data_IF_020246671876
#
_entry.id   IF_020246671876
#
_cell.length_a   1.000
_cell.length_b   1.000
_cell.length_c   1.000
_cell.angle_alpha   90.00
_cell.angle_beta   90.00
_cell.angle_gamma   90.00
#
_symmetry.space_group_name_H-M   'P 1'
#
loop_
_entity.id
_entity.type
_entity.pdbx_description
1 polymer ?
#
# COMPACT_ATOMS: atom_id res chain seq x y z
N UNK A 1 -23.65 -15.60 5.83
CA UNK A 1 -23.07 -14.41 6.00
C UNK A 1 -22.88 -13.86 7.40
N UNK A 2 -24.12 -13.72 8.16
CA UNK A 2 -23.90 -13.49 9.67
C UNK A 2 -22.84 -13.74 10.78
N UNK A 3 -22.58 -15.18 10.60
CA UNK A 3 -21.86 -15.32 11.68
C UNK A 3 -20.16 -15.34 11.19
N UNK A 4 -20.27 -15.28 9.61
CA UNK A 4 -18.76 -15.77 8.99
C UNK A 4 -17.66 -14.03 9.53
N UNK A 5 -18.74 -13.00 8.80
CA UNK A 5 -18.33 -11.82 8.67
C UNK A 5 -17.47 -10.97 10.05
N UNK A 6 -18.25 -10.86 11.23
CA UNK A 6 -17.63 -10.96 12.56
C UNK A 6 -16.52 -11.50 12.84
N UNK A 7 -16.73 -12.52 12.66
CA UNK A 7 -15.14 -13.75 12.60
C UNK A 7 -14.07 -12.97 12.39
N UNK A 8 -14.49 -12.56 10.98
CA UNK A 8 -13.25 -12.23 10.23
C UNK A 8 -12.80 -10.86 10.59
N UNK A 9 -13.96 -10.07 10.65
CA UNK A 9 -13.93 -8.75 11.15
C UNK A 9 -13.23 -8.42 12.41
N UNK A 10 -13.44 -9.43 13.48
CA UNK A 10 -12.77 -9.33 14.78
C UNK A 10 -11.28 -9.90 14.91
N UNK A 11 -10.94 -10.68 14.16
CA UNK A 11 -9.64 -11.26 13.70
C UNK A 11 -8.77 -10.23 12.76
N UNK A 12 -9.30 -9.57 11.99
CA UNK A 12 -8.82 -8.51 12.03
C UNK A 12 -8.44 -7.32 12.49
N UNK A 13 -9.53 -6.93 13.15
CA UNK A 13 -9.51 -5.99 14.60
C UNK A 13 -8.53 -6.00 15.54
N UNK A 14 -8.63 -7.62 15.82
CA UNK A 14 -7.27 -7.91 16.59
C UNK A 14 -5.83 -7.78 16.74
N UNK A 15 -5.70 -8.24 15.02
CA UNK A 15 -4.21 -7.98 14.24
C UNK A 15 -3.65 -6.67 14.04
N UNK A 16 -4.84 -6.06 13.80
CA UNK A 16 -4.79 -4.67 13.87
C UNK A 16 -4.25 -3.60 14.72
N UNK A 17 -4.71 -4.15 15.96
CA UNK A 17 -4.32 -3.95 17.34
C UNK A 17 -2.73 -4.40 18.10
N UNK A 18 -2.46 -6.04 17.81
CA UNK A 18 -2.06 -6.09 17.93
C UNK A 18 -0.44 -5.36 16.56
N UNK A 19 -0.86 -5.14 15.38
CA UNK A 19 0.26 -4.43 14.77
C UNK A 19 0.36 -3.24 14.93
N UNK A 20 -0.51 -2.17 15.47
CA UNK A 20 -0.55 -1.19 16.48
C UNK A 20 0.73 -0.77 17.42
N UNK A 21 0.81 -2.37 18.52
CA UNK A 21 1.64 -2.41 19.60
C UNK A 21 2.69 -2.16 19.19
N UNK A 22 2.89 -3.24 17.81
CA UNK A 22 4.67 -3.44 17.73
C UNK A 22 5.08 -2.19 16.42
N UNK A 23 4.11 -1.51 16.18
CA UNK A 23 4.52 -0.54 15.79
C UNK A 23 5.55 -0.75 14.46
N UNK A 24 6.37 -0.22 14.51
CA UNK A 24 7.47 -0.54 12.94
C UNK A 24 7.39 -2.38 12.61
N UNK A 25 7.24 -2.87 12.95
CA UNK A 25 7.54 -4.36 13.13
C UNK A 25 5.63 -4.66 12.32
N UNK A 26 5.15 -4.20 13.25
CA UNK A 26 3.54 -4.02 13.36
C UNK A 26 3.31 -3.52 11.25
N UNK A 27 4.31 -3.04 10.94
CA UNK A 27 4.19 -2.39 9.50
C UNK A 27 4.90 -3.02 8.27
N UNK A 28 6.10 -3.70 8.84
CA UNK A 28 6.08 -4.99 8.23
C UNK A 28 5.36 -6.17 8.11
N UNK A 29 4.63 -6.60 9.84
CA UNK A 29 3.72 -7.53 9.22
C UNK A 29 2.59 -7.24 8.52
N UNK A 30 2.00 -5.90 8.58
CA UNK A 30 0.95 -5.63 7.78
C UNK A 30 1.20 -5.40 6.05
N UNK A 31 2.35 -4.76 5.63
CA UNK A 31 2.72 -4.78 4.25
C UNK A 31 2.87 -5.94 3.90
N UNK A 32 3.62 -6.94 4.45
CA UNK A 32 3.71 -8.32 4.03
C UNK A 32 2.45 -9.24 3.77
N UNK A 33 1.79 -9.24 4.81
CA UNK A 33 0.13 -9.92 4.97
C UNK A 33 -0.77 -9.17 3.64
N UNK A 34 -0.43 -7.76 3.45
CA UNK A 34 -1.48 -7.31 2.52
C UNK A 34 -1.09 -7.69 1.19
N UNK A 35 -0.18 -8.00 0.70
CA UNK A 35 0.86 -8.04 -0.72
C UNK A 35 0.72 -10.05 -0.44
N UNK A 36 0.79 -10.54 0.32
CA UNK A 36 0.70 -11.94 0.59
C UNK A 36 -1.43 -12.42 -0.24
N UNK A 37 -2.33 -11.40 0.48
CA UNK A 37 -3.20 -11.90 0.50
C UNK A 37 -3.79 -11.34 -1.01
N UNK A 38 -2.92 -10.32 -2.27
CA UNK A 38 -2.97 -9.97 -3.51
C UNK A 38 -3.93 -11.18 -4.56
N UNK A 39 -2.59 -11.75 -4.19
CA UNK A 39 -2.78 -13.37 -5.11
C UNK A 39 -4.20 -13.88 -5.08
N UNK A 40 -4.91 -13.95 -4.12
CA UNK A 40 -5.79 -14.34 -3.63
C UNK A 40 -7.25 -13.20 -3.20
N UNK A 41 -6.98 -12.09 -4.67
CA UNK A 41 -7.60 -10.88 -4.31
C UNK A 41 -8.42 -10.59 -2.78
N UNK A 42 -8.01 -10.98 -1.70
CA UNK A 42 -8.29 -10.91 -0.58
C UNK A 42 -8.16 -9.87 0.21
N UNK A 43 -6.98 -9.14 -0.03
CA UNK A 43 -6.39 -7.73 0.01
C UNK A 43 -7.14 -6.47 0.24
N UNK A 44 -8.48 -6.61 -0.41
CA UNK A 44 -9.54 -5.59 -0.06
C UNK A 44 -9.68 -5.65 1.21
N UNK A 45 -10.80 -6.90 1.61
CA UNK A 45 -11.44 -7.47 2.90
C UNK A 45 -10.42 -7.52 3.87
N UNK A 46 -8.70 -7.59 4.11
CA UNK A 46 -7.87 -6.87 4.83
C UNK A 46 -7.88 -5.36 5.30
N UNK A 47 -7.20 -4.56 4.10
CA UNK A 47 -7.13 -3.20 4.13
C UNK A 47 -7.88 -2.56 4.94
N UNK A 48 -9.53 -2.54 3.76
CA UNK A 48 -10.45 -2.12 4.72
C UNK A 48 -10.61 -1.53 5.49
N UNK A 49 -10.86 -2.63 6.91
CA UNK A 49 -10.78 -2.13 8.32
C UNK A 49 -10.06 -1.71 8.58
N UNK A 50 -8.68 -1.15 8.39
CA UNK A 50 -7.78 -0.38 8.89
C UNK A 50 -7.80 1.20 8.25
N UNK A 51 -8.85 1.28 6.99
CA UNK A 51 -8.95 2.47 6.54
C UNK A 51 -10.18 2.86 7.64
N UNK A 52 -10.85 2.45 7.45
CA UNK A 52 -12.41 3.26 8.15
C UNK A 52 -12.93 2.63 9.89
N UNK A 53 -12.00 1.87 10.73
CA UNK A 53 -12.04 1.60 12.16
C UNK A 53 -10.88 1.61 13.14
N UNK A 54 -11.22 1.33 13.93
CA UNK A 54 -9.84 1.68 14.91
C UNK A 54 -8.73 0.68 14.83
N UNK A 55 -9.08 -0.56 14.08
CA UNK A 55 -7.96 -0.88 13.92
C UNK A 55 -6.87 -0.35 13.41
N UNK A 56 -7.28 0.69 12.12
CA UNK A 56 -6.28 1.75 11.59
C UNK A 56 -5.72 2.97 12.48
N UNK A 57 -6.39 2.94 13.99
CA UNK A 57 -5.79 3.47 14.86
C UNK A 57 -7.26 4.47 14.96
N UNK A 58 -7.23 5.77 16.31
CA UNK A 58 -7.92 6.39 16.64
C UNK A 58 -6.94 7.78 16.71
N UNK A 59 -7.49 8.56 16.52
CA UNK A 59 -7.08 9.98 16.64
C UNK A 59 -7.81 11.26 17.04
N UNK A 60 -7.91 12.21 17.99
CA UNK A 60 -8.85 13.59 18.10
C UNK A 60 -8.46 14.43 17.30
N UNK A 61 -9.17 14.54 16.19
CA UNK A 61 -9.07 15.84 15.16
C UNK A 61 -10.30 16.99 15.21
N UNK A 62 -10.11 18.44 15.37
CA UNK A 62 -10.58 19.08 15.88
C UNK A 62 -12.08 19.02 17.08
N UNK A 63 -11.66 18.46 18.29
CA UNK A 63 -12.33 18.15 19.38
C UNK A 63 -13.66 16.95 18.73
N UNK A 64 -13.37 15.89 17.94
CA UNK A 64 -13.48 14.50 17.15
C UNK A 64 -13.04 13.71 17.41
N UNK A 65 -13.16 12.36 17.98
CA UNK A 65 -12.35 11.12 17.75
C UNK A 65 -12.99 10.61 16.53
N UNK A 66 -11.41 10.06 16.05
CA UNK A 66 -11.86 9.45 14.68
C UNK A 66 -11.36 8.39 14.41
N UNK A 67 -12.09 7.57 14.08
CA UNK A 67 -11.22 5.90 13.84
C UNK A 67 -10.98 5.66 12.09
N UNK A 68 -9.88 4.63 12.18
CA UNK A 68 -9.13 4.23 10.88
C UNK A 68 -8.27 5.38 10.27
N UNK A 69 -7.15 5.26 9.35
CA UNK A 69 -5.90 5.89 9.26
C UNK A 69 -6.73 6.95 7.79
N UNK A 70 -7.57 6.42 7.28
CA UNK A 70 -8.13 7.31 6.14
C UNK A 70 -8.82 8.06 6.60
N UNK A 71 -10.06 8.33 6.98
CA UNK A 71 -10.94 8.61 8.12
C UNK A 71 -10.34 10.40 8.54
N UNK A 72 -9.42 9.88 9.66
CA UNK A 72 -8.21 10.45 10.53
C UNK A 72 -7.63 11.60 9.25
N UNK A 73 -6.89 10.95 8.09
CA UNK A 73 -6.14 11.70 7.12
C UNK A 73 -7.27 12.77 6.63
N UNK A 74 -8.22 12.11 6.09
CA UNK A 74 -9.78 13.15 4.92
C UNK A 74 -10.06 14.00 6.46
N UNK A 75 -10.39 13.61 7.61
CA UNK A 75 -10.53 15.31 8.70
C UNK A 75 -9.31 16.06 8.86
N UNK A 76 -8.15 15.40 9.07
CA UNK A 76 -7.10 16.32 9.00
C UNK A 76 -6.97 17.27 7.75
N UNK A 77 -6.94 16.65 6.67
CA UNK A 77 -6.88 17.43 5.50
C UNK A 77 -8.25 18.44 5.37
N UNK A 78 -9.06 18.75 5.96
CA UNK A 78 -10.44 19.28 5.80
C UNK A 78 -10.52 20.27 7.32
N UNK A 79 -9.61 19.97 8.18
CA UNK A 79 -9.24 20.77 9.81
C UNK A 79 -8.23 21.97 9.14
N UNK A 80 -8.46 23.48 8.91
CA UNK A 80 -7.60 24.66 8.64
C UNK A 80 -6.82 24.82 9.76
N UNK A 81 -6.67 23.83 11.21
CA UNK A 81 -5.71 24.38 11.88
C UNK A 81 -4.42 22.85 11.66
N UNK A 82 -4.61 21.99 11.14
CA UNK A 82 -3.41 20.81 10.86
C UNK A 82 -3.25 21.45 10.14
N UNK A 83 -1.43 21.07 10.28
CA UNK A 83 -0.21 21.89 9.32
C UNK A 83 0.82 20.47 9.39
N UNK A 84 0.39 19.64 9.74
CA UNK A 84 1.87 18.09 10.09
C UNK A 84 0.45 16.92 10.03
N UNK A 85 0.44 16.30 9.00
CA UNK A 85 -0.50 14.42 9.38
C UNK A 85 -0.07 13.62 10.27
N UNK A 86 -1.01 12.94 10.93
CA UNK A 86 -0.33 12.39 12.23
C UNK A 86 -1.07 11.28 12.28
N UNK A 87 -0.88 10.58 13.21
CA UNK A 87 -1.42 8.86 13.18
C UNK A 87 -1.04 7.68 12.63
N UNK A 88 -1.74 6.66 12.18
CA UNK A 88 -1.14 5.44 12.17
C UNK A 88 -0.92 5.81 10.13
N UNK A 89 -1.01 6.56 9.55
CA UNK A 89 -0.79 7.25 8.05
C UNK A 89 0.50 6.57 7.49
N UNK A 90 1.54 6.60 8.15
CA UNK A 90 2.80 6.16 8.05
C UNK A 90 3.06 4.97 8.12
N UNK A 91 2.45 4.04 9.35
CA UNK A 91 2.55 2.64 9.65
C UNK A 91 2.06 1.71 8.30
N UNK A 92 0.55 2.06 8.22
CA UNK A 92 -0.61 1.55 7.13
C UNK A 92 -0.73 2.26 5.70
N UNK A 93 -0.16 3.37 5.49
CA UNK A 93 -0.30 3.91 4.11
C UNK A 93 1.05 4.23 3.27
N UNK A 94 1.82 4.53 3.88
CA UNK A 94 2.84 5.80 2.87
C UNK A 94 4.02 5.02 2.11
N UNK A 95 4.13 3.76 2.64
CA UNK A 95 4.91 2.67 2.18
C UNK A 95 4.50 2.37 0.78
N UNK A 96 3.12 2.15 0.40
CA UNK A 96 2.75 1.63 -0.68
C UNK A 96 3.22 2.70 -1.88
N UNK A 97 3.27 4.25 -1.31
CA UNK A 97 3.96 5.31 -2.41
C UNK A 97 5.67 4.27 -3.10
N UNK A 98 6.03 3.76 -2.25
CA UNK A 98 7.51 3.77 -2.32
C UNK A 98 7.51 2.46 -3.67
N UNK A 99 6.61 1.54 -3.50
CA UNK A 99 6.03 0.23 -4.31
C UNK A 99 5.82 0.90 -5.70
N UNK A 100 4.56 1.66 -5.69
CA UNK A 100 3.85 2.33 -6.91
C UNK A 100 4.70 2.89 -7.72
N UNK A 101 5.34 3.75 -7.08
CA UNK A 101 6.29 4.95 -7.88
C UNK A 101 7.75 4.36 -8.60
N UNK A 102 8.38 3.39 -7.62
CA UNK A 102 9.16 3.27 -7.30
C UNK A 102 9.90 1.74 -7.71
N UNK A 103 9.24 0.74 -7.23
CA UNK A 103 9.72 -0.95 -6.51
C UNK A 103 8.66 -1.18 -8.45
N UNK A 104 7.59 -1.19 -8.61
CA UNK A 104 6.70 -1.26 -9.78
C UNK A 104 7.56 -1.29 -11.22
N UNK A 105 7.43 0.00 -11.36
CA UNK A 105 8.69 0.67 -12.56
C UNK A 105 9.98 -0.29 -13.00
N UNK A 106 10.46 -0.65 -11.71
CA UNK A 106 11.61 -1.30 -11.90
C UNK A 106 11.74 -2.65 -11.88
N UNK A 107 10.73 -3.17 -11.38
CA UNK A 107 10.32 -4.67 -12.10
C UNK A 107 10.07 -4.89 -13.27
N UNK A 108 9.52 -4.10 -13.62
CA UNK A 108 8.83 -3.50 -15.47
C UNK A 108 10.54 -3.32 -16.26
N UNK A 109 11.23 -2.78 -16.05
CA UNK A 109 12.72 -2.69 -16.21
C UNK A 109 13.52 -3.76 -16.57
N UNK A 110 13.43 -4.48 -14.99
CA UNK A 110 14.23 -5.94 -14.67
C UNK A 110 13.40 -7.40 -15.92
N UNK A 111 12.39 -6.66 -15.84
CA UNK A 111 11.69 -7.54 -17.23
C UNK A 111 12.20 -7.80 -18.15
N UNK A 112 11.85 -6.31 -18.52
CA UNK A 112 12.47 -5.86 -19.96
C UNK A 112 13.95 -6.39 -19.96
N UNK A 113 15.26 -6.00 -19.43
CA UNK A 113 16.61 -6.61 -19.22
C UNK A 113 16.16 -8.26 -19.03
N UNK A 114 16.03 -8.72 -18.44
CA UNK A 114 16.14 -10.66 -18.42
C UNK A 114 15.64 -11.12 -19.86
N UNK A 115 15.02 -10.33 -20.84
CA UNK A 115 14.62 -10.92 -21.85
C UNK A 115 15.79 -10.67 -22.99
N UNK A 116 16.48 -12.37 -23.09
CA UNK A 116 17.61 -12.49 -23.98
C UNK A 116 17.52 -11.75 -25.46
N UNK A 117 16.62 -12.65 -26.55
CA UNK A 117 16.36 -11.92 -27.63
C UNK A 117 16.04 -10.67 -27.63
N UNK A 118 17.03 -10.16 -28.37
CA UNK A 118 16.30 -8.50 -28.90
C UNK A 118 15.31 -8.00 -29.27
N UNK A 119 15.07 -9.17 -30.58
CA UNK A 119 13.68 -8.65 -30.99
C UNK A 119 12.68 -9.35 -30.25
N UNK A 120 12.65 -9.93 -29.94
CA UNK A 120 11.30 -10.07 -28.81
C UNK A 120 11.14 -8.88 -27.55
N UNK A 121 12.64 -8.48 -26.89
CA UNK A 121 12.84 -7.57 -26.17
C UNK A 121 12.24 -6.38 -26.52
N UNK A 122 12.36 -6.19 -28.24
CA UNK A 122 11.84 -4.67 -28.64
C UNK A 122 10.48 -4.81 -28.56
N UNK A 123 9.88 -6.37 -28.73
CA UNK A 123 8.07 -6.24 -29.37
C UNK A 123 7.42 -6.05 -27.75
N UNK A 124 8.15 -6.52 -26.65
CA UNK A 124 8.04 -6.21 -25.35
C UNK A 124 7.86 -4.97 -24.35
N UNK A 125 8.66 -4.31 -24.97
CA UNK A 125 9.04 -3.13 -24.57
C UNK A 125 7.69 -2.19 -24.48
N UNK A 126 6.89 -1.87 -25.18
CA UNK A 126 5.96 -1.18 -25.48
C UNK A 126 4.68 -1.63 -24.34
N UNK A 127 4.52 -2.82 -24.17
CA UNK A 127 3.66 -3.69 -23.06
C UNK A 127 4.23 -3.31 -21.83
N UNK A 128 5.84 -3.62 -21.14
CA UNK A 128 6.25 -3.75 -20.23
C UNK A 128 5.99 -1.89 -19.72
N UNK A 129 6.37 -0.92 -20.91
CA UNK A 129 6.11 0.43 -20.31
C UNK A 129 4.64 0.78 -19.92
N UNK A 130 3.49 0.63 -20.99
CA UNK A 130 2.34 0.58 -20.76
C UNK A 130 2.08 0.43 -19.24
N UNK A 131 2.61 -0.95 -19.04
CA UNK A 131 2.26 -1.68 -17.30
C UNK A 131 3.20 -0.66 -16.57
N UNK A 132 4.02 -0.08 -16.59
CA UNK A 132 4.82 0.73 -16.05
C UNK A 132 4.57 2.09 -15.81
N UNK A 133 3.68 2.62 -16.85
CA UNK A 133 3.42 4.15 -16.85
C UNK A 133 2.10 3.69 -15.95
N UNK A 134 1.47 2.96 -16.39
CA UNK A 134 -0.53 2.82 -15.29
C UNK A 134 -0.24 2.82 -14.01
N UNK A 135 1.38 1.58 -13.10
CA UNK A 135 1.16 1.79 -11.77
C UNK A 135 1.80 3.34 -11.11
N UNK A 136 2.54 3.44 -12.50
CA UNK A 136 3.37 4.83 -11.91
C UNK A 136 2.44 6.08 -11.58
N UNK A 137 1.45 6.29 -12.58
CA UNK A 137 0.53 7.07 -12.57
C UNK A 137 -0.89 7.22 -11.87
N UNK A 138 -1.39 5.98 -11.92
CA UNK A 138 -2.71 5.91 -10.99
C UNK A 138 -2.34 4.88 -10.12
N UNK A 139 -1.14 4.03 -9.59
CA UNK A 139 -1.49 3.25 -8.21
C UNK A 139 -1.67 1.90 -8.84
N UNK A 140 -2.22 1.63 -9.91
CA UNK A 140 -2.33 0.06 -10.11
C UNK A 140 -1.45 -1.03 -10.35
N UNK A 141 -1.48 -1.59 -9.51
CA UNK A 141 -0.53 -2.82 -9.98
C UNK A 141 -1.09 -4.21 -9.95
N UNK A 142 -2.05 -4.52 -10.24
CA UNK A 142 -2.59 -5.91 -10.62
C UNK A 142 -1.54 -6.63 -11.68
N UNK A 143 -1.99 -5.69 -12.75
CA UNK A 143 -1.32 -6.46 -14.23
C UNK A 143 0.44 -7.05 -14.35
N UNK A 144 1.37 -5.76 -13.40
CA UNK A 144 2.69 -6.37 -13.21
C UNK A 144 2.61 -7.30 -12.09
N UNK A 145 2.19 -7.34 -11.16
CA UNK A 145 1.99 -8.80 -9.85
C UNK A 145 1.89 -9.99 -10.42
N UNK A 146 0.39 -9.76 -11.13
CA UNK A 146 -0.25 -11.27 -11.50
C UNK A 146 1.00 -11.44 -12.93
N UNK A 147 2.04 -10.93 -14.22
CA UNK A 147 2.75 -10.71 -14.61
C UNK A 147 3.83 -11.85 -13.85
N UNK A 148 4.33 -11.11 -13.09
CA UNK A 148 5.51 -11.42 -11.51
C UNK A 148 4.87 -12.56 -11.21
N UNK A 149 4.00 -13.09 -10.79
CA UNK A 149 3.48 -14.42 -10.26
C UNK A 149 3.40 -15.68 -11.05
N UNK A 150 3.19 -15.23 -12.32
CA UNK A 150 3.22 -16.67 -13.56
C UNK A 150 4.21 -16.42 -13.88
N UNK A 151 5.12 -15.74 -14.03
CA UNK A 151 6.34 -15.76 -14.52
C UNK A 151 7.46 -16.72 -13.36
N UNK A 152 7.18 -15.97 -12.30
CA UNK A 152 7.60 -17.01 -11.16
C UNK A 152 7.49 -16.14 -9.94
N UNK A 153 6.65 -17.34 -9.07
CA UNK A 153 6.06 -17.10 -7.59
C UNK A 153 7.56 -16.47 -6.66
N UNK A 154 8.61 -17.15 -6.81
CA UNK A 154 9.73 -16.45 -6.19
C UNK A 154 9.82 -14.99 -6.36
N UNK A 155 10.01 -14.85 -7.48
CA UNK A 155 10.02 -13.47 -7.86
C UNK A 155 9.34 -12.35 -7.13
N UNK A 156 7.80 -12.83 -7.17
CA UNK A 156 6.75 -12.10 -6.29
C UNK A 156 6.99 -12.17 -4.72
N UNK A 157 7.28 -13.46 -4.28
CA UNK A 157 7.68 -13.36 -2.81
C UNK A 157 8.92 -12.58 -2.06
N UNK A 158 9.65 -12.12 -3.19
CA UNK A 158 10.99 -11.06 -3.22
C UNK A 158 10.51 -9.44 -3.38
N UNK A 159 9.36 -9.68 -4.25
CA UNK A 159 8.79 -8.32 -4.32
C UNK A 159 7.53 -7.93 -2.99
N UNK A 160 6.84 -8.76 -2.51
CA UNK A 160 6.23 -8.64 -0.99
C UNK A 160 7.09 -8.10 -0.03
N UNK A 161 8.59 -8.72 -0.05
CA UNK A 161 9.23 -8.62 1.38
C UNK A 161 9.84 -7.06 0.94
N UNK A 162 10.10 -7.03 -0.55
CA UNK A 162 10.39 -5.14 -0.42
C UNK A 162 9.10 -4.20 -0.16
N UNK A 163 7.87 -4.80 -0.92
CA UNK A 163 6.73 -4.03 -0.25
C UNK A 163 6.56 -3.59 1.56
N UNK A 164 6.51 -4.81 1.94
CA UNK A 164 6.85 -4.83 3.21
C UNK A 164 7.80 -3.84 3.76
N UNK A 165 8.93 -4.13 3.26
CA UNK A 165 10.47 -3.05 3.63
C UNK A 165 9.95 -1.62 3.37
N UNK A 166 9.46 -1.21 2.73
CA UNK A 166 8.60 0.47 2.00
C UNK A 166 7.86 0.49 3.22
N UNK A 167 7.09 -0.07 3.51
CA UNK A 167 6.41 0.74 4.94
C UNK A 167 7.31 0.77 6.37
N UNK A 168 8.37 -0.28 6.17
CA UNK A 168 9.05 0.03 7.22
C UNK A 168 10.13 1.43 7.27
N UNK A 169 10.05 1.34 6.29
CA UNK A 169 10.81 2.53 5.55
C UNK A 169 10.16 4.01 5.84
N UNK A 170 8.92 4.47 5.60
CA UNK A 170 7.84 4.82 6.07
C UNK A 170 7.59 5.53 7.39
N UNK A 171 7.49 3.74 8.22
CA UNK A 171 7.56 3.99 10.04
C UNK A 171 8.65 4.42 10.38
N UNK A 172 9.66 4.47 10.07
CA UNK A 172 10.91 4.51 10.29
C UNK A 172 11.24 6.11 10.44
N UNK A 173 10.73 6.83 9.46
CA UNK A 173 11.36 8.08 8.93
C UNK A 173 10.72 8.81 9.46
N UNK A 174 9.38 8.56 9.82
CA UNK A 174 7.78 9.33 9.87
C UNK A 174 7.16 9.60 9.09
N UNK A 175 7.41 9.55 7.71
CA UNK A 175 6.57 10.21 6.63
C UNK A 175 5.25 9.53 6.19
N UNK A 176 4.32 10.38 6.23
CA UNK A 176 2.99 10.86 6.24
C UNK A 176 2.08 11.18 5.24
N UNK A 177 1.70 10.39 3.98
CA UNK A 177 1.53 10.55 3.32
C UNK A 177 -0.07 9.91 3.08
N UNK A 178 -1.43 11.06 2.79
CA UNK A 178 -2.42 10.46 2.55
C UNK A 178 -2.82 9.78 1.96
N UNK A 179 -3.74 9.48 1.15
CA UNK A 179 -4.07 8.65 0.07
C UNK A 179 -6.15 8.49 -0.05
N UNK A 180 -6.42 8.65 -1.28
CA UNK A 180 -8.09 8.14 -1.20
C UNK A 180 -8.27 6.83 -1.83
N UNK A 181 -7.22 6.46 -2.68
CA UNK A 181 -7.70 5.49 -3.26
C UNK A 181 -6.69 4.89 -3.65
N UNK A 182 -5.63 5.02 -4.33
CA UNK A 182 -4.43 4.48 -4.48
C UNK A 182 -3.08 5.28 -3.95
N UNK A 183 -1.94 4.69 -4.74
CA UNK A 183 -0.86 5.78 -4.37
C UNK A 183 0.19 6.12 -5.39
N UNK A 184 -0.36 6.16 -6.41
CA UNK A 184 0.38 6.86 -7.68
C UNK A 184 0.53 7.89 -7.63
N UNK A 185 1.34 8.56 -8.82
CA UNK A 185 2.02 10.37 -8.93
C UNK A 185 1.05 11.09 -8.64
N UNK A 186 -0.33 11.08 -8.84
CA UNK A 186 -1.44 11.93 -8.76
C UNK A 186 -1.79 12.13 -7.69
N UNK A 187 -2.41 10.86 -6.61
CA UNK A 187 -2.40 11.38 -4.84
C UNK A 187 -1.29 11.85 -4.38
N UNK A 188 0.40 11.07 -4.80
CA UNK A 188 1.56 11.98 -4.19
C UNK A 188 1.99 13.59 -4.47
N UNK A 189 1.41 13.62 -5.65
CA UNK A 189 1.42 15.07 -5.98
C UNK A 189 0.07 15.83 -5.07
N UNK A 190 -0.86 15.18 -5.22
CA UNK A 190 -1.94 16.05 -4.04
C UNK A 190 -1.86 16.09 -2.92
N UNK A 191 -1.20 14.55 -2.03
CA UNK A 191 -1.49 14.62 -0.64
C UNK A 191 0.21 14.83 -0.18
N UNK A 192 1.56 14.92 -0.99
CA UNK A 192 2.58 14.79 -0.55
C UNK A 192 3.44 15.76 -0.78
N UNK A 193 2.91 16.55 -1.51
CA UNK A 193 3.91 17.44 -2.24
C UNK A 193 3.01 19.02 -1.84
N UNK A 194 1.40 18.74 -2.16
CA UNK A 194 0.75 20.03 -2.32
C UNK A 194 0.10 20.07 -1.44
#
# INVERSE_FOLDING_TARGET
MFFVWPAIGNAIAAFGQLASQLGVFGSFIYGLMLRSLYVCGLHHVFYLPFWTTAAGGVAEVGGVMIEGWQNIFLAQLADPNTTHFFGNIALYNSGRYIHMLFTMPAICLAMYHAIPDKKRRKKTLGFLLSLALTCFITGVTEPISFALLFANPILFIAEALIFALGFVACAVTGVTIGSTFSAGLIEFLLFGVF
#
